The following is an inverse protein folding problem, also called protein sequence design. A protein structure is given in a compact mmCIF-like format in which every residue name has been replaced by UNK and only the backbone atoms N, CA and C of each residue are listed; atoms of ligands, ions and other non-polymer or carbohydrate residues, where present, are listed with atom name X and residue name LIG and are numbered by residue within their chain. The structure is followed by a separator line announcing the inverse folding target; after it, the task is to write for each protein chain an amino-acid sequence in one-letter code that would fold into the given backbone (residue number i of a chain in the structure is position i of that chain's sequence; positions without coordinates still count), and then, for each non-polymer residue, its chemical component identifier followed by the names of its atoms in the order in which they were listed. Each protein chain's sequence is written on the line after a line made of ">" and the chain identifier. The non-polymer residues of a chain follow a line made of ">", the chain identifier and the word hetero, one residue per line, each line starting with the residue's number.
data_IF_766219646286
#
_entry.id   IF_766219646286
#
_cell.length_a   1.000
_cell.length_b   1.000
_cell.length_c   1.000
_cell.angle_alpha   90.00
_cell.angle_beta   90.00
_cell.angle_gamma   90.00
#
_symmetry.space_group_name_H-M   'P 1'
#
loop_
_entity.id
_entity.type
_entity.pdbx_description
1 polymer ?
#
# COMPACT_ATOMS: atom_id res chain seq x y z
N UNK A 1 22.49 -26.28 -70.12
CA UNK A 1 23.31 -26.51 -68.51
C UNK A 1 22.49 -25.46 -67.79
N UNK A 2 21.75 -26.23 -67.21
CA UNK A 2 20.97 -25.29 -65.99
C UNK A 2 20.86 -25.57 -64.50
N UNK A 3 21.82 -25.02 -63.77
CA UNK A 3 22.11 -24.70 -62.48
C UNK A 3 20.95 -24.73 -61.39
N UNK A 4 20.39 -25.50 -60.81
CA UNK A 4 19.38 -25.97 -59.58
C UNK A 4 19.84 -25.10 -58.33
N UNK A 5 19.64 -24.24 -58.11
CA UNK A 5 19.81 -23.82 -56.35
C UNK A 5 19.02 -24.48 -55.68
N UNK A 6 19.57 -25.25 -54.27
CA UNK A 6 18.43 -25.46 -53.29
C UNK A 6 17.60 -24.71 -52.44
N UNK A 7 16.76 -25.11 -52.75
CA UNK A 7 15.38 -24.59 -51.89
C UNK A 7 15.57 -24.56 -50.05
N UNK A 8 15.71 -23.71 -48.98
CA UNK A 8 15.61 -23.48 -47.90
C UNK A 8 14.39 -24.04 -47.85
N UNK A 9 14.35 -24.75 -46.98
CA UNK A 9 12.72 -25.14 -45.95
C UNK A 9 12.66 -24.46 -44.78
N UNK A 10 11.67 -23.65 -44.88
CA UNK A 10 11.23 -22.56 -43.85
C UNK A 10 10.93 -23.36 -42.75
N UNK A 11 11.63 -23.57 -41.86
CA UNK A 11 11.19 -24.16 -40.25
C UNK A 11 10.11 -23.08 -39.50
N UNK A 12 9.04 -23.76 -39.86
CA UNK A 12 7.89 -22.98 -38.74
C UNK A 12 8.13 -22.89 -37.58
N UNK A 13 8.26 -21.94 -37.07
CA UNK A 13 8.28 -21.91 -35.24
C UNK A 13 6.92 -21.82 -34.56
N UNK A 14 6.29 -22.38 -34.29
CA UNK A 14 5.25 -23.49 -33.64
C UNK A 14 5.35 -22.30 -32.47
N UNK A 15 4.37 -20.77 -32.48
CA UNK A 15 4.06 -20.61 -31.69
C UNK A 15 3.26 -21.23 -30.46
N UNK A 16 3.82 -21.79 -29.63
CA UNK A 16 2.76 -22.60 -28.59
C UNK A 16 1.76 -21.83 -27.91
N UNK A 17 0.70 -21.80 -28.33
CA UNK A 17 -0.01 -20.44 -27.50
C UNK A 17 -0.29 -21.16 -25.75
N UNK A 18 0.23 -20.51 -24.99
CA UNK A 18 0.42 -20.64 -23.57
C UNK A 18 -1.36 -21.23 -22.95
N UNK A 19 -1.57 -22.29 -22.55
CA UNK A 19 -2.31 -22.87 -21.78
C UNK A 19 -3.53 -21.86 -21.56
N UNK A 20 -5.01 -21.35 -22.11
CA UNK A 20 -5.96 -21.04 -21.95
C UNK A 20 -6.29 -21.38 -20.51
N UNK A 21 -5.72 -20.76 -19.03
CA UNK A 21 -6.35 -20.54 -18.00
C UNK A 21 -7.95 -20.43 -17.69
N UNK A 22 -8.56 -21.88 -17.89
CA UNK A 22 -9.80 -21.74 -16.91
C UNK A 22 -10.55 -20.69 -16.62
N UNK A 23 -11.21 -19.97 -17.04
CA UNK A 23 -11.43 -19.04 -16.45
C UNK A 23 -12.96 -19.67 -15.63
N UNK A 24 -12.59 -20.05 -14.47
CA UNK A 24 -13.95 -20.21 -13.44
C UNK A 24 -14.94 -19.05 -13.63
N UNK A 25 -16.00 -19.73 -13.23
CA UNK A 25 -17.56 -19.47 -13.70
C UNK A 25 -17.39 -17.93 -12.88
N UNK A 26 -17.63 -16.56 -13.96
CA UNK A 26 -18.12 -15.70 -13.09
C UNK A 26 -18.98 -15.75 -11.80
N UNK A 27 -19.91 -16.29 -11.80
CA UNK A 27 -20.88 -16.88 -10.87
C UNK A 27 -19.92 -17.11 -9.32
N UNK A 28 -18.85 -18.10 -9.34
CA UNK A 28 -18.30 -18.30 -8.49
C UNK A 28 -17.35 -17.24 -8.03
N UNK A 29 -16.78 -16.74 -8.74
CA UNK A 29 -15.96 -15.09 -7.89
C UNK A 29 -17.16 -14.47 -7.17
N UNK A 30 -18.07 -14.24 -7.27
CA UNK A 30 -18.85 -13.12 -7.41
C UNK A 30 -19.84 -14.13 -5.83
N UNK A 31 -19.80 -15.22 -5.76
CA UNK A 31 -20.44 -15.66 -4.22
C UNK A 31 -18.59 -15.86 -3.18
N UNK A 32 -17.92 -16.13 -4.19
CA UNK A 32 -16.34 -16.28 -3.00
C UNK A 32 -16.39 -14.66 -2.53
N UNK A 33 -16.61 -13.71 -3.05
CA UNK A 33 -16.38 -12.31 -2.59
C UNK A 33 -17.33 -11.82 -1.79
N UNK A 34 -18.44 -12.85 -2.09
CA UNK A 34 -19.85 -11.95 -1.35
C UNK A 34 -19.26 -12.58 0.23
N UNK A 35 -19.23 -13.67 0.43
CA UNK A 35 -18.62 -14.76 0.93
C UNK A 35 -17.61 -13.87 2.34
N UNK A 36 -16.58 -13.49 1.33
CA UNK A 36 -15.23 -12.63 1.75
C UNK A 36 -15.90 -11.13 2.96
N UNK A 37 -16.60 -10.71 1.88
CA UNK A 37 -16.81 -9.39 2.71
C UNK A 37 -18.08 -9.61 3.58
N UNK A 38 -18.94 -10.53 3.74
CA UNK A 38 -19.75 -11.40 4.52
C UNK A 38 -19.01 -11.78 5.80
N UNK A 39 -17.93 -12.24 5.64
CA UNK A 39 -17.03 -12.13 6.79
C UNK A 39 -16.61 -11.57 7.23
N UNK A 40 -15.80 -10.52 6.26
CA UNK A 40 -15.45 -9.05 6.99
C UNK A 40 -16.48 -8.40 8.27
N UNK A 41 -17.20 -8.29 7.39
CA UNK A 41 -18.40 -7.70 8.63
C UNK A 41 -18.63 -8.34 9.74
N UNK A 42 -18.99 -9.58 9.72
CA UNK A 42 -19.56 -10.42 10.62
C UNK A 42 -18.71 -10.58 11.83
N UNK A 43 -17.59 -10.82 11.36
CA UNK A 43 -16.20 -10.77 12.54
C UNK A 43 -15.60 -9.67 12.87
N UNK A 44 -16.17 -8.25 11.96
CA UNK A 44 -15.93 -6.83 12.75
C UNK A 44 -17.08 -6.66 13.51
N UNK A 45 -18.13 -7.31 13.90
CA UNK A 45 -19.00 -7.46 15.11
C UNK A 45 -18.57 -8.17 16.00
N UNK A 46 -18.23 -9.20 15.77
CA UNK A 46 -17.28 -9.61 16.93
C UNK A 46 -15.78 -9.37 17.83
N UNK A 47 -14.85 -8.69 16.80
CA UNK A 47 -13.49 -8.00 17.03
C UNK A 47 -13.61 -6.54 17.48
N UNK A 48 -14.68 -6.15 16.95
CA UNK A 48 -14.65 -4.47 17.13
C UNK A 48 -14.63 -4.69 19.07
N UNK A 49 -16.20 -5.27 19.71
CA UNK A 49 -15.93 -5.44 21.16
C UNK A 49 -14.51 -5.18 22.12
N UNK A 50 -13.92 -6.84 21.01
CA UNK A 50 -12.51 -7.26 21.49
C UNK A 50 -11.68 -6.31 21.31
N UNK A 51 -11.85 -5.27 20.75
CA UNK A 51 -10.36 -4.25 20.00
C UNK A 51 -11.25 -2.90 21.39
N UNK A 52 -12.31 -2.71 21.57
CA UNK A 52 -12.66 -1.84 22.76
C UNK A 52 -12.56 -2.24 24.22
N UNK A 53 -12.22 -3.78 24.44
CA UNK A 53 -11.95 -3.88 25.41
C UNK A 53 -10.50 -3.99 25.92
N UNK A 54 -9.94 -4.24 24.73
CA UNK A 54 -8.42 -3.96 24.71
C UNK A 54 -7.58 -2.62 25.15
N UNK A 55 -8.69 -1.96 23.88
CA UNK A 55 -8.29 -0.02 24.64
C UNK A 55 -8.16 -0.04 25.82
N UNK A 56 -9.37 -0.34 26.62
CA UNK A 56 -10.25 0.53 27.67
C UNK A 56 -9.07 -0.36 29.17
N UNK A 57 -8.40 -1.54 28.64
CA UNK A 57 -7.97 -2.00 29.80
C UNK A 57 -6.49 -1.79 29.45
N UNK A 58 -6.09 -0.91 28.56
CA UNK A 58 -4.46 -0.92 27.64
C UNK A 58 -4.09 0.68 28.05
N UNK A 59 -5.16 1.20 27.51
CA UNK A 59 -5.25 2.80 27.31
C UNK A 59 -4.45 3.62 28.41
N UNK A 60 -4.58 3.43 29.35
CA UNK A 60 -4.32 4.44 30.79
C UNK A 60 -2.32 3.97 30.51
N UNK A 61 -2.01 2.75 30.41
CA UNK A 61 -0.41 2.64 30.62
C UNK A 61 0.23 2.86 29.08
N UNK A 62 -0.45 2.33 28.06
CA UNK A 62 -0.61 2.33 26.83
C UNK A 62 -0.48 3.30 25.89
N UNK A 63 0.06 4.52 26.20
CA UNK A 63 -0.17 6.04 25.61
C UNK A 63 0.27 6.03 24.19
N UNK A 64 0.80 4.75 23.88
CA UNK A 64 1.26 5.03 21.97
C UNK A 64 -0.06 4.07 21.21
N UNK A 65 -0.67 3.03 22.09
CA UNK A 65 -1.93 1.86 21.77
C UNK A 65 -0.97 0.59 21.02
N UNK A 66 0.31 0.35 21.43
CA UNK A 66 0.67 -0.72 20.68
C UNK A 66 -0.03 -1.81 20.89
N UNK A 67 -0.58 -2.06 22.00
CA UNK A 67 -1.32 -3.41 22.19
C UNK A 67 -2.55 -3.54 20.98
N UNK A 68 -3.14 -2.42 21.08
CA UNK A 68 -4.38 -2.52 20.34
C UNK A 68 -4.20 -2.43 19.13
N UNK A 69 -2.78 -1.35 18.78
CA UNK A 69 -2.43 -1.88 17.02
C UNK A 69 -1.79 -3.42 16.60
N UNK A 70 -1.57 -3.98 17.77
CA UNK A 70 -1.28 -5.38 17.57
C UNK A 70 -2.65 -6.46 17.22
N UNK A 71 -3.51 -6.16 18.00
CA UNK A 71 -4.73 -6.59 17.98
C UNK A 71 -5.42 -5.93 16.74
N UNK A 72 -5.34 -4.88 16.01
CA UNK A 72 -5.69 -4.47 14.96
C UNK A 72 -4.57 -5.41 13.67
N UNK A 73 -3.39 -5.38 13.62
CA UNK A 73 -2.69 -6.12 13.12
C UNK A 73 -3.07 -7.70 12.72
N UNK A 74 -3.44 -8.72 13.84
CA UNK A 74 -3.71 -9.87 14.05
C UNK A 74 -5.49 -9.59 13.29
N UNK A 75 -6.37 -8.99 13.66
CA UNK A 75 -7.79 -8.89 12.88
C UNK A 75 -7.98 -8.65 11.57
N UNK A 76 -6.92 -7.69 11.08
CA UNK A 76 -6.79 -7.41 9.64
C UNK A 76 -5.92 -8.63 8.80
N UNK A 77 -5.07 -9.26 9.56
CA UNK A 77 -4.35 -10.61 9.12
C UNK A 77 -5.11 -11.57 8.88
N UNK A 78 -6.02 -11.69 9.78
CA UNK A 78 -6.48 -12.91 9.59
C UNK A 78 -7.59 -13.25 8.07
N UNK A 79 -7.82 -11.88 7.40
CA UNK A 79 -8.74 -11.92 6.23
C UNK A 79 -7.52 -12.65 5.03
N UNK A 80 -6.55 -12.24 5.23
CA UNK A 80 -5.05 -12.59 4.48
C UNK A 80 -4.75 -14.00 4.36
N UNK A 81 -4.80 -14.46 6.07
CA UNK A 81 -4.52 -16.15 6.41
C UNK A 81 -5.60 -17.00 5.79
N UNK A 82 -6.86 -16.45 6.08
CA UNK A 82 -8.12 -17.59 5.91
C UNK A 82 -8.64 -17.39 4.45
N UNK A 83 -7.54 -16.45 3.51
CA UNK A 83 -8.26 -16.82 2.02
C UNK A 83 -7.43 -17.68 1.60
N UNK A 84 -7.82 -19.14 1.35
CA UNK A 84 -6.91 -20.03 0.67
C UNK A 84 -6.42 -18.85 -0.94
N UNK A 85 -6.99 -18.33 -1.71
CA UNK A 85 -6.50 -17.83 -2.88
C UNK A 85 -5.34 -16.68 -2.80
N UNK A 86 -5.05 -15.76 -1.87
CA UNK A 86 -3.64 -15.30 -1.63
C UNK A 86 -2.91 -16.18 -0.81
N UNK A 87 -1.55 -16.29 -1.54
CA UNK A 87 -0.24 -16.30 -0.46
C UNK A 87 0.75 -15.41 -0.52
N UNK A 88 -0.09 -14.73 0.71
CA UNK A 88 1.47 -13.95 0.86
C UNK A 88 2.31 -13.93 1.67
N UNK A 89 3.68 -13.20 1.15
CA UNK A 89 5.08 -13.38 1.27
C UNK A 89 5.86 -12.49 1.94
N UNK A 90 6.51 -12.28 2.89
CA UNK A 90 6.83 -10.97 3.61
C UNK A 90 8.62 -11.31 3.60
N UNK A 91 9.04 -10.45 2.97
CA UNK A 91 10.94 -9.96 2.94
C UNK A 91 11.27 -9.07 3.39
N UNK A 92 12.24 -8.90 4.33
CA UNK A 92 12.95 -7.88 4.76
C UNK A 92 12.34 -7.54 5.84
N UNK A 93 11.53 -8.36 6.71
CA UNK A 93 10.73 -7.82 7.82
C UNK A 93 12.00 -7.33 8.85
N UNK A 94 13.03 -8.46 8.89
CA UNK A 94 13.99 -7.97 10.05
C UNK A 94 14.99 -6.80 9.57
N UNK A 95 14.73 -6.14 8.69
CA UNK A 95 15.36 -4.88 7.95
C UNK A 95 14.40 -3.58 9.60
N UNK A 96 13.56 -4.10 9.68
CA UNK A 96 12.63 -2.88 10.66
C UNK A 96 13.14 -2.91 11.71
N UNK A 97 14.16 -2.36 12.69
CA UNK A 97 15.00 -2.03 13.67
C UNK A 97 13.38 -2.25 14.98
N UNK A 98 13.68 -2.72 16.12
CA UNK A 98 12.55 -3.00 17.34
C UNK A 98 12.69 -1.35 17.74
N UNK A 99 11.64 -0.88 18.00
CA UNK A 99 12.00 0.55 18.96
C UNK A 99 12.03 1.59 17.93
N UNK A 100 12.45 1.31 16.82
CA UNK A 100 13.13 3.07 15.97
C UNK A 100 11.68 3.70 15.15
N UNK A 101 11.64 4.49 14.65
CA UNK A 101 10.65 5.30 14.52
C UNK A 101 10.82 5.52 13.13
N UNK A 102 10.10 5.53 11.82
CA UNK A 102 10.13 5.83 10.57
C UNK A 102 8.86 6.36 10.24
N UNK A 103 8.94 6.99 9.11
CA UNK A 103 8.39 7.27 8.12
C UNK A 103 7.88 6.37 6.95
N UNK A 104 6.93 5.44 7.19
CA UNK A 104 6.93 3.72 6.29
C UNK A 104 6.65 4.78 5.18
N UNK A 105 6.76 4.43 3.90
CA UNK A 105 6.41 4.97 2.62
C UNK A 105 6.02 3.79 1.94
N UNK A 106 4.79 3.12 1.07
CA UNK A 106 4.32 1.94 0.53
C UNK A 106 3.18 2.41 -0.82
N UNK A 107 4.16 1.98 -1.99
CA UNK A 107 2.93 1.74 -3.27
C UNK A 107 1.45 1.60 -2.72
N UNK A 108 0.51 1.44 -3.55
CA UNK A 108 -0.81 2.16 -3.57
C UNK A 108 -1.58 1.39 -4.41
N UNK A 109 -2.03 0.09 -4.66
CA UNK A 109 -2.44 -0.97 -6.02
C UNK A 109 -3.85 -1.09 -5.92
N UNK A 110 -4.18 -1.70 -4.32
CA UNK A 110 -5.69 -2.03 -3.84
C UNK A 110 -6.15 -2.15 -2.73
N UNK A 111 -7.22 -2.11 -2.14
CA UNK A 111 -7.97 -2.03 -0.59
C UNK A 111 -7.01 -3.20 0.15
N UNK A 112 -6.52 -4.18 -0.66
CA UNK A 112 -5.77 -5.08 -0.04
C UNK A 112 -4.36 -4.72 0.49
N UNK A 113 -3.99 -3.72 0.07
CA UNK A 113 -2.03 -3.14 0.28
C UNK A 113 -2.43 -3.12 2.03
N UNK A 114 -3.57 -2.38 2.94
CA UNK A 114 -4.06 -2.37 4.02
C UNK A 114 -4.03 -3.40 4.86
N UNK A 115 -4.59 -4.76 4.21
CA UNK A 115 -4.32 -5.64 4.93
C UNK A 115 -3.53 -6.42 5.31
N UNK A 116 -2.44 -6.55 4.40
CA UNK A 116 -1.25 -7.23 3.99
C UNK A 116 -0.34 -6.79 4.54
N UNK A 117 0.00 -5.11 4.70
CA UNK A 117 0.72 -4.52 5.69
C UNK A 117 0.52 -4.43 7.01
N UNK A 118 -0.72 -5.48 7.69
CA UNK A 118 -0.72 -5.55 8.97
C UNK A 118 -0.23 -6.75 9.21
N UNK A 119 0.27 -7.40 8.33
CA UNK A 119 1.07 -8.63 8.65
C UNK A 119 2.93 -8.34 9.05
N UNK A 120 3.01 -7.04 8.77
CA UNK A 120 4.76 -6.74 9.29
C UNK A 120 4.33 -6.61 10.82
N UNK A 121 2.84 -7.07 11.78
CA UNK A 121 2.55 -6.73 13.25
C UNK A 121 3.51 -5.88 13.79
N UNK A 122 4.52 -4.68 12.87
CA UNK A 122 4.70 -3.24 13.32
C UNK A 122 4.28 -2.30 13.59
N UNK A 123 4.28 -1.51 15.14
CA UNK A 123 4.00 -0.26 15.73
C UNK A 123 3.77 1.13 14.50
N UNK A 124 2.98 1.05 13.95
CA UNK A 124 3.14 2.47 13.33
C UNK A 124 1.26 3.06 12.91
N UNK A 125 1.21 4.25 12.81
CA UNK A 125 -0.21 4.78 12.54
C UNK A 125 -0.49 5.21 11.51
N UNK A 126 -1.44 4.87 10.58
CA UNK A 126 -2.09 5.58 9.46
C UNK A 126 -2.25 6.81 9.20
N UNK A 127 -2.10 7.18 7.91
CA UNK A 127 -2.75 8.35 7.31
C UNK A 127 -3.95 8.10 6.34
N UNK A 128 -4.80 8.31 7.01
CA UNK A 128 -6.07 7.56 6.14
C UNK A 128 -7.62 8.44 5.36
N UNK A 129 -7.90 8.44 4.67
CA UNK A 129 -9.23 9.46 4.55
C UNK A 129 -9.64 9.18 4.87
N UNK A 130 -10.39 11.13 5.62
CA UNK A 130 -11.63 11.11 6.34
C UNK A 130 -12.85 10.02 6.17
N UNK A 131 -13.52 9.38 5.29
CA UNK A 131 -14.77 8.97 5.27
C UNK A 131 -14.48 7.82 5.38
N UNK A 132 -13.26 6.89 5.71
CA UNK A 132 -12.78 5.61 5.82
C UNK A 132 -12.92 5.41 7.69
N UNK A 133 -13.00 6.90 8.17
CA UNK A 133 -13.69 6.65 9.71
C UNK A 133 -15.22 6.30 10.04
N UNK A 134 -15.74 6.80 8.80
CA UNK A 134 -17.59 6.46 8.72
C UNK A 134 -17.59 5.34 8.35
N UNK A 135 -17.21 4.21 8.14
CA UNK A 135 -17.05 3.32 8.29
C UNK A 135 -17.61 1.96 9.32
N UNK A 136 -18.64 1.57 9.89
CA UNK A 136 -18.80 1.14 11.25
C UNK A 136 -18.17 0.40 11.44
N UNK A 137 -17.62 -0.01 12.78
CA UNK A 137 -16.64 -1.00 13.23
C UNK A 137 -15.31 -0.61 13.20
N UNK A 138 -15.21 -0.71 11.53
CA UNK A 138 -13.57 -0.53 11.23
C UNK A 138 -13.18 0.52 11.39
N UNK A 139 -14.06 1.76 10.84
CA UNK A 139 -13.22 3.44 11.01
C UNK A 139 -13.75 3.76 12.74
N UNK A 140 -14.43 2.85 14.03
CA UNK A 140 -14.12 3.61 15.07
C UNK A 140 -13.09 2.80 15.38
N UNK A 141 -12.58 1.74 14.82
CA UNK A 141 -11.19 0.63 15.43
C UNK A 141 -9.99 1.46 15.13
N UNK A 142 -10.33 2.39 13.55
CA UNK A 142 -9.27 3.28 13.05
C UNK A 142 -8.66 4.47 14.41
N UNK A 143 -10.43 4.95 14.53
CA UNK A 143 -10.33 6.32 15.89
C UNK A 143 -9.78 5.83 16.99
N UNK A 144 -9.78 4.44 17.67
CA UNK A 144 -9.68 4.00 18.80
C UNK A 144 -8.21 4.20 18.73
N UNK A 145 -7.96 3.66 17.69
CA UNK A 145 -6.09 3.66 17.40
C UNK A 145 -5.47 4.96 17.16
N UNK A 146 -6.18 6.08 17.41
CA UNK A 146 -5.93 7.41 16.71
C UNK A 146 -5.20 7.47 15.45
N UNK A 147 -5.49 6.88 14.27
CA UNK A 147 -5.22 7.12 13.01
C UNK A 147 -5.24 8.33 12.66
N UNK A 148 -4.41 8.66 11.86
CA UNK A 148 -4.47 10.55 11.32
C UNK A 148 -5.32 10.25 10.23
N UNK A 149 -6.26 11.29 10.61
CA UNK A 149 -7.34 11.65 9.49
C UNK A 149 -6.91 12.61 8.20
N UNK A 150 -7.15 12.39 7.24
CA UNK A 150 -6.88 13.25 5.77
C UNK A 150 -8.01 13.51 5.06
N UNK A 151 -8.85 15.09 4.86
CA UNK A 151 -9.62 15.54 3.72
C UNK A 151 -8.49 15.80 2.34
N UNK A 152 -8.54 15.11 1.61
CA UNK A 152 -7.50 15.17 0.05
C UNK A 152 -8.08 16.63 -0.46
N UNK A 153 -7.16 17.75 -0.96
CA UNK A 153 -8.11 18.73 -1.50
C UNK A 153 -7.85 19.73 -0.43
N UNK A 154 -8.16 19.61 0.69
CA UNK A 154 -8.24 20.56 1.71
C UNK A 154 -6.80 21.21 2.07
N UNK A 155 -6.29 22.23 2.10
CA UNK A 155 -5.18 22.55 2.71
C UNK A 155 -5.40 22.64 3.92
N UNK A 156 -6.38 23.18 4.90
CA UNK A 156 -6.08 23.14 6.09
C UNK A 156 -6.31 21.95 6.91
N UNK A 157 -6.77 20.88 6.34
CA UNK A 157 -6.56 19.61 6.99
C UNK A 157 -5.22 18.40 6.31
N UNK A 158 -4.63 18.95 5.42
CA UNK A 158 -3.15 19.18 5.39
C UNK A 158 -2.65 19.40 5.98
N UNK A 159 -2.47 20.73 6.57
CA UNK A 159 -1.95 21.46 7.63
C UNK A 159 -2.13 20.27 8.72
N UNK A 160 -3.22 20.55 9.15
CA UNK A 160 -3.54 19.49 10.68
C UNK A 160 -3.06 18.47 11.02
N UNK A 161 -3.22 17.61 9.67
CA UNK A 161 -2.47 16.10 9.32
C UNK A 161 -0.80 15.91 9.39
N UNK A 162 -0.11 17.02 9.06
CA UNK A 162 1.28 17.03 8.92
C UNK A 162 1.70 17.43 10.45
N UNK A 163 1.15 18.39 11.27
CA UNK A 163 1.17 18.03 12.76
C UNK A 163 0.51 17.18 13.45
N UNK A 164 -0.69 16.36 13.47
CA UNK A 164 -0.75 15.11 13.96
C UNK A 164 0.01 14.27 13.42
N UNK A 165 0.84 14.17 12.54
CA UNK A 165 1.79 13.20 12.01
C UNK A 165 3.18 13.39 12.84
N UNK A 166 3.33 14.70 12.50
CA UNK A 166 4.59 15.25 13.83
C UNK A 166 4.88 14.92 15.20
N UNK A 167 3.48 14.98 15.69
CA UNK A 167 3.42 15.04 17.05
C UNK A 167 3.12 13.58 17.45
N UNK A 168 2.78 12.40 16.40
CA UNK A 168 2.69 10.95 16.69
C UNK A 168 3.91 10.64 16.48
N UNK A 169 5.12 10.93 15.42
CA UNK A 169 6.77 10.52 15.39
C UNK A 169 7.84 11.31 16.81
N UNK A 170 7.24 12.14 16.99
CA UNK A 170 7.97 12.94 18.23
C UNK A 170 7.38 11.57 19.61
N UNK A 171 5.55 11.32 19.80
CA UNK A 171 5.80 10.27 20.71
C UNK A 171 6.06 9.04 20.57
N UNK A 172 7.06 8.76 19.48
CA UNK A 172 7.66 7.57 18.62
C UNK A 172 6.69 6.21 18.66
N UNK A 173 5.89 6.88 17.96
CA UNK A 173 5.32 5.53 16.50
C UNK A 173 5.39 5.91 15.72
N UNK A 174 5.36 5.44 14.46
CA UNK A 174 6.05 5.35 13.19
C UNK A 174 5.03 5.59 12.78
N UNK A 175 4.81 6.69 11.38
CA UNK A 175 3.42 6.69 10.05
C UNK A 175 3.92 5.98 8.97
N UNK A 176 2.72 6.08 8.63
CA UNK A 176 2.41 4.83 7.46
C UNK A 176 1.79 6.07 6.51
N UNK A 177 2.19 6.00 5.15
CA UNK A 177 1.13 6.93 4.53
C UNK A 177 1.80 5.44 3.05
N UNK A 178 0.51 5.70 1.69
CA UNK A 178 0.88 6.25 0.69
C UNK A 178 1.23 7.11 -0.06
N UNK A 179 2.44 7.57 -0.80
CA UNK A 179 2.34 8.90 -1.23
C UNK A 179 2.06 9.20 -2.71
N UNK A 180 1.32 7.67 -3.05
CA UNK A 180 0.55 8.23 -4.46
C UNK A 180 -0.84 8.81 -4.14
N UNK A 181 -1.24 8.96 -3.12
CA UNK A 181 -2.15 9.39 -2.48
C UNK A 181 -3.25 9.44 -2.87
N UNK A 182 -3.39 7.66 -4.12
CA UNK A 182 -4.59 7.08 -4.04
C UNK A 182 -4.16 5.63 -4.64
N UNK A 183 -5.23 5.10 -4.65
CA UNK A 183 -4.57 3.45 -5.69
C UNK A 183 -4.69 3.64 -7.29
N UNK A 184 -3.71 3.20 -7.77
CA UNK A 184 -3.37 2.99 -9.12
C UNK A 184 -4.32 2.38 -9.69
N UNK A 185 -5.13 2.62 -10.89
CA UNK A 185 -6.23 2.18 -11.78
C UNK A 185 -5.82 0.86 -11.85
N UNK A 186 -4.46 0.63 -12.80
CA UNK A 186 -3.90 -0.34 -13.77
C UNK A 186 -2.82 -1.10 -12.93
N UNK A 187 -2.52 -0.83 -11.57
CA UNK A 187 -1.60 -1.59 -11.08
C UNK A 187 0.15 -0.47 -11.15
N UNK A 188 0.22 0.23 -12.15
CA UNK A 188 1.57 0.71 -12.05
C UNK A 188 1.92 1.74 -11.42
N UNK A 189 2.91 2.07 -11.08
CA UNK A 189 3.46 3.37 -9.88
C UNK A 189 2.80 4.74 -10.23
N UNK A 190 2.27 5.50 -9.64
CA UNK A 190 2.09 6.86 -9.76
C UNK A 190 2.76 8.01 -9.17
N UNK A 191 2.81 8.58 -9.84
CA UNK A 191 3.78 9.94 -9.15
C UNK A 191 3.35 10.18 -7.99
N UNK A 192 4.83 10.70 -7.52
CA UNK A 192 4.66 10.26 -5.28
C UNK A 192 4.02 12.17 -5.49
N UNK A 193 3.32 12.01 -4.28
CA UNK A 193 3.37 13.35 -3.71
C UNK A 193 4.55 13.67 -2.47
N UNK A 194 4.77 14.81 -2.16
CA UNK A 194 5.79 15.72 -1.24
C UNK A 194 5.96 15.43 0.43
N UNK A 195 4.30 15.34 0.61
CA UNK A 195 4.14 15.31 1.65
C UNK A 195 4.89 14.23 2.77
N UNK A 196 5.23 12.66 2.19
CA UNK A 196 5.68 11.86 2.83
C UNK A 196 7.09 12.42 3.35
N UNK A 197 7.77 12.93 2.62
CA UNK A 197 9.02 13.26 2.35
C UNK A 197 9.44 14.56 3.07
N UNK A 198 8.43 15.50 3.18
CA UNK A 198 8.16 16.87 4.00
C UNK A 198 8.70 16.14 5.45
N UNK A 199 7.32 15.44 6.01
CA UNK A 199 7.48 15.13 6.83
C UNK A 199 8.73 14.37 7.43
N UNK A 200 9.28 13.45 6.99
CA UNK A 200 10.70 13.07 6.78
C UNK A 200 11.79 13.93 7.46
N UNK A 201 11.67 15.22 6.00
CA UNK A 201 12.95 15.94 6.58
C UNK A 201 12.79 17.05 7.44
N UNK A 202 11.49 17.37 8.34
CA UNK A 202 11.11 18.62 9.12
C UNK A 202 11.03 17.00 10.14
N UNK A 203 10.97 16.50 10.16
CA UNK A 203 11.30 15.48 11.81
C UNK A 203 12.40 15.30 12.03
N UNK A 204 13.04 15.20 11.04
CA UNK A 204 14.29 14.47 11.01
C UNK A 204 14.52 12.65 11.47
N UNK A 205 13.09 12.08 10.81
CA UNK A 205 12.69 10.54 10.70
C UNK A 205 13.65 9.90 9.49
N UNK A 206 14.14 8.65 9.67
CA UNK A 206 14.23 8.01 8.50
C UNK A 206 12.75 6.93 7.74
N UNK A 207 13.52 7.51 6.31
CA UNK A 207 12.19 6.73 5.46
C UNK A 207 12.59 5.28 5.46
N UNK A 208 11.04 4.56 5.68
CA UNK A 208 11.64 3.48 5.51
C UNK A 208 10.27 2.52 4.31
N UNK A 209 11.13 2.35 3.17
CA UNK A 209 10.23 1.91 1.79
C UNK A 209 9.81 0.39 1.68
N UNK A 210 8.39 0.70 1.62
CA UNK A 210 7.62 -0.82 1.37
C UNK A 210 7.14 -1.47 -0.13
N UNK A 211 7.83 -2.23 -0.84
CA UNK A 211 6.81 -2.43 -1.59
C UNK A 211 6.18 -3.71 -1.90
N UNK A 212 4.69 -3.53 -2.54
CA UNK A 212 3.72 -4.63 -2.91
C UNK A 212 3.48 -4.91 -3.72
N UNK A 213 3.48 -5.75 -4.28
CA UNK A 213 3.16 -6.34 -5.56
C UNK A 213 2.09 -7.49 -5.70
N UNK A 214 1.01 -7.90 -6.59
CA UNK A 214 0.37 -8.26 -6.97
C UNK A 214 -0.95 -8.13 -6.28
N UNK A 215 -1.24 -7.01 -5.15
CA UNK A 215 -2.48 -6.72 -4.95
C UNK A 215 -3.94 -5.97 -5.70
N UNK A 216 -3.08 -5.15 -6.60
CA UNK A 216 -3.77 -4.89 -8.05
C UNK A 216 -4.97 -6.26 -8.71
N UNK A 217 -3.85 -7.71 -8.89
CA UNK A 217 -4.44 -8.25 -9.54
C UNK A 217 -5.60 -9.13 -8.93
N UNK A 218 -5.38 -9.31 -7.57
CA UNK A 218 -5.81 -9.56 -6.53
C UNK A 218 -7.37 -9.30 -6.45
N UNK A 219 -7.67 -7.84 -6.32
CA UNK A 219 -8.82 -7.33 -6.06
C UNK A 219 -8.21 -5.81 -6.88
N UNK A 220 -9.03 -5.51 -8.24
CA UNK A 220 -8.91 -4.21 -8.38
C UNK A 220 -9.45 -2.84 -7.91
N UNK A 221 -8.63 -1.56 -8.53
CA UNK A 221 -9.14 -0.84 -7.80
C UNK A 221 -10.88 -0.19 -7.98
N UNK A 222 -11.36 -0.43 -9.19
CA UNK A 222 -12.78 -0.90 -9.68
C UNK A 222 -13.42 -2.10 -9.38
N UNK A 223 -13.99 -2.15 -8.22
CA UNK A 223 -14.71 -3.68 -8.06
C UNK A 223 -14.75 -3.80 -6.83
N UNK A 224 -15.63 -4.98 -6.07
CA UNK A 224 -15.74 -5.45 -4.99
C UNK A 224 -15.16 -7.18 -5.75
N UNK A 225 -14.96 -7.79 -6.68
CA UNK A 225 -15.10 -8.98 -6.91
C UNK A 225 -13.52 -9.33 -6.95
N UNK A 226 -13.37 -10.48 -5.88
CA UNK A 226 -12.17 -10.62 -5.99
C UNK A 226 -11.62 -11.52 -7.17
N UNK A 227 -10.23 -11.58 -7.53
CA UNK A 227 -9.79 -11.99 -8.90
C UNK A 227 -9.18 -13.71 -8.85
N UNK A 228 -9.80 -14.72 -7.71
CA UNK A 228 -9.10 -15.74 -7.67
C UNK A 228 -8.09 -16.03 -7.27
N UNK A 229 -6.99 -16.74 -7.80
CA UNK A 229 -5.12 -16.94 -7.12
C UNK A 229 -4.38 -15.91 -7.06
N UNK A 230 -3.78 -15.24 -6.44
CA UNK A 230 -2.60 -14.70 -6.25
C UNK A 230 -1.18 -14.91 -5.51
N UNK A 231 -0.41 -14.63 -6.15
CA UNK A 231 0.79 -14.08 -5.01
C UNK A 231 0.98 -13.21 -4.84
N UNK A 232 0.97 -12.76 -3.35
CA UNK A 232 1.51 -11.21 -3.08
C UNK A 232 2.52 -11.12 -2.48
N UNK A 233 3.31 -10.01 -2.60
CA UNK A 233 4.32 -10.00 -2.06
C UNK A 233 4.72 -8.70 -1.42
N UNK A 234 5.32 -8.54 0.14
CA UNK A 234 5.96 -7.24 0.72
C UNK A 234 7.28 -7.27 1.02
N UNK A 235 7.91 -6.38 0.01
CA UNK A 235 9.42 -6.54 0.59
C UNK A 235 9.41 -4.98 1.32
N UNK A 236 9.83 -5.19 2.11
CA UNK A 236 10.39 -4.09 3.26
C UNK A 236 12.08 -3.84 2.64
N UNK A 237 12.50 -2.68 2.10
CA UNK A 237 13.39 -2.60 1.93
C UNK A 237 14.49 -1.46 2.98
N UNK A 238 15.98 -1.37 2.40
CA UNK A 238 16.66 -0.94 3.42
C UNK A 238 16.02 0.61 3.91
N UNK A 239 15.95 0.77 4.97
CA UNK A 239 15.81 2.25 5.58
C UNK A 239 16.26 3.03 5.13
N UNK A 240 16.06 4.41 4.72
CA UNK A 240 17.05 5.73 4.12
C UNK A 240 17.22 6.28 5.47
N UNK A 241 18.45 6.49 6.32
CA UNK A 241 18.74 7.27 6.95
C UNK A 241 18.30 8.98 6.68
N UNK A 242 18.27 9.46 7.84
CA UNK A 242 18.00 11.15 7.74
C UNK A 242 18.99 11.89 7.35
N UNK A 243 20.18 11.38 7.39
CA UNK A 243 21.64 11.65 6.86
C UNK A 243 21.91 11.43 5.71
N UNK A 244 21.13 10.65 4.99
CA UNK A 244 21.52 10.32 3.29
C UNK A 244 20.63 11.41 2.55
N UNK A 245 19.90 11.80 3.19
CA UNK A 245 18.92 12.94 2.75
C UNK A 245 18.70 14.11 3.55
N UNK A 246 19.66 14.76 4.03
CA UNK A 246 18.86 16.04 5.08
C UNK A 246 19.20 17.53 4.30
N UNK A 247 20.00 17.27 3.24
CA UNK A 247 20.10 18.26 2.24
C UNK A 247 19.57 17.90 1.23
N UNK A 248 18.83 16.80 0.70
CA UNK A 248 18.37 17.01 -0.84
C UNK A 248 16.77 17.77 -0.31
N UNK A 249 16.36 18.39 -1.61
CA UNK A 249 15.40 18.94 -1.70
C UNK A 249 14.07 17.96 -1.76
N UNK A 250 12.91 18.50 -1.62
CA UNK A 250 12.16 17.53 -1.38
C UNK A 250 11.50 16.59 -2.58
N UNK A 251 11.06 17.56 -3.54
CA UNK A 251 10.98 17.39 -4.60
C UNK A 251 11.91 16.04 -5.60
N UNK A 252 13.39 16.66 -5.10
CA UNK A 252 14.56 15.25 -5.47
C UNK A 252 14.21 13.97 -4.82
N UNK A 253 14.12 14.57 -3.39
CA UNK A 253 13.94 12.74 -2.60
C UNK A 253 12.67 11.80 -2.60
N UNK A 254 11.78 13.19 -3.31
CA UNK A 254 10.46 12.14 -3.57
C UNK A 254 10.67 11.49 -5.08
N UNK A 255 11.59 12.11 -5.77
CA UNK A 255 11.52 11.45 -7.41
C UNK A 255 12.94 10.30 -6.75
N UNK A 256 13.53 10.36 -6.31
CA UNK A 256 14.63 9.56 -5.94
C UNK A 256 13.58 8.10 -5.29
N UNK A 257 13.37 8.22 -4.05
CA UNK A 257 12.52 7.65 -3.54
C UNK A 257 11.90 6.93 -4.43
N UNK A 258 11.23 7.69 -5.50
CA UNK A 258 10.03 6.88 -6.24
C UNK A 258 10.77 6.27 -7.30
N UNK A 259 11.71 6.09 -7.71
CA UNK A 259 12.96 5.76 -8.41
C UNK A 259 13.31 4.24 -7.87
N UNK A 260 13.24 4.27 -6.91
CA UNK A 260 13.68 3.32 -5.74
C UNK A 260 12.62 2.16 -6.15
N UNK A 261 11.24 2.67 -5.97
CA UNK A 261 10.04 1.79 -5.96
C UNK A 261 9.76 1.51 -7.42
N UNK A 262 10.34 2.38 -8.73
CA UNK A 262 9.90 2.00 -9.98
C UNK A 262 11.18 0.82 -10.26
N UNK A 263 12.19 0.88 -9.82
CA UNK A 263 13.26 -0.42 -9.81
C UNK A 263 13.03 -1.33 -9.58
N UNK A 264 12.33 -1.47 -8.25
CA UNK A 264 12.15 -2.90 -7.46
C UNK A 264 10.82 -3.38 -8.06
N UNK A 265 10.07 -2.27 -8.65
CA UNK A 265 8.61 -3.04 -9.30
C UNK A 265 9.31 -3.63 -10.93
N UNK A 266 10.25 -3.06 -11.36
CA UNK A 266 10.54 -3.75 -12.73
C UNK A 266 10.06 -2.64 -13.66
N UNK A 267 9.47 -1.35 -13.11
CA UNK A 267 8.57 -0.51 -13.58
C UNK A 267 9.91 0.10 -14.27
N UNK A 268 9.69 1.05 -16.37
CA UNK A 268 10.90 1.61 -16.72
C UNK A 268 10.36 3.41 -16.05
N UNK A 269 11.23 3.87 -15.78
CA UNK A 269 11.65 5.17 -15.32
C UNK A 269 10.93 5.87 -16.42
N UNK A 270 9.76 6.97 -16.17
CA UNK A 270 9.40 7.82 -17.13
C UNK A 270 10.94 8.80 -17.35
N UNK A 271 10.89 9.12 -18.81
CA UNK A 271 11.75 9.99 -18.98
C UNK A 271 11.84 11.34 -18.32
N UNK A 272 13.06 12.37 -18.07
CA UNK A 272 13.15 13.72 -17.43
C UNK A 272 11.39 14.68 -17.82
N UNK A 273 10.70 13.85 -18.91
CA UNK A 273 9.97 15.48 -19.36
C UNK A 273 8.60 15.01 -19.72
N UNK A 274 8.17 14.84 -18.29
CA UNK A 274 6.37 14.16 -18.10
C UNK A 274 6.13 15.64 -17.31
N UNK A 275 6.45 16.93 -17.82
CA UNK A 275 5.55 17.68 -16.99
C UNK A 275 4.43 17.98 -18.38
N UNK A 276 3.36 17.48 -17.88
CA UNK A 276 2.11 17.71 -18.27
C UNK A 276 2.02 19.67 -19.09
N UNK A 277 2.09 20.00 -20.39
CA UNK A 277 1.69 21.14 -20.77
C UNK A 277 0.58 22.04 -20.48
N UNK A 278 0.90 22.79 -19.84
CA UNK A 278 -0.58 23.66 -19.45
C UNK A 278 -1.53 24.19 -20.91
N UNK A 279 -2.76 23.79 -20.56
CA UNK A 279 -3.82 23.65 -21.45
C UNK A 279 -3.96 25.01 -22.16
N UNK A 280 -3.13 25.28 -23.76
CA UNK A 280 -3.83 26.40 -24.23
C UNK A 280 -5.69 26.80 -24.04
N UNK A 281 -5.51 28.07 -23.22
CA UNK A 281 -7.49 28.62 -23.70
C UNK A 281 -6.78 28.88 -24.97
N UNK A 282 -8.34 28.26 -25.56
CA UNK A 282 -8.60 29.11 -27.05
C UNK A 282 -9.72 29.84 -26.91
N UNK A 283 -9.09 30.97 -26.89
CA UNK A 283 -10.18 32.57 -26.78
C UNK A 283 -10.89 32.12 -28.05
N UNK A 284 -11.75 32.64 -28.71
CA UNK A 284 -13.07 33.51 -28.98
C UNK A 284 -14.02 33.12 -28.20
#
# INVERSE_FOLDING_TARGET
>A
MRSGGPRRRGDGCRFIKPPRRANKPHVLRRVGSLLFWTFIAVSSIVLFPVALVVWATTALFDRRLVVLHRFTCFWASLYSWLNPAWRVHTEGREKIRPGATYVMVANHQSFLDILVLFRLFVHFKWVSKIEMFRIPLIGWNMALNRYVRLRRGDRMSITKMMEACERTLAAGSSIMMFPEGTRSPDGRLRAFKPGAFELALRTRTPLLPIVIEGTARALPKRGFVLQGRHAIRIRVLDEIPYAAFARTPVDALTDEVRAVFAAELGEAQPGPHGRSAPAHEVGT
#
